data_IF_130236201836
#
_entry.id   IF_130236201836
#
_cell.length_a   1.000
_cell.length_b   1.000
_cell.length_c   1.000
_cell.angle_alpha   90.00
_cell.angle_beta   90.00
_cell.angle_gamma   90.00
#
_symmetry.space_group_name_H-M   'P 1'
#
loop_
_entity.id
_entity.type
_entity.pdbx_description
1 polymer ?
#
# COMPACT_ATOMS: atom_id res chain seq x y z
N UNK A 1 1.64 -13.49 37.23
CA UNK A 1 1.25 -14.24 36.14
C UNK A 1 -0.42 -13.76 35.56
N UNK A 2 -0.09 -12.69 34.59
CA UNK A 2 -1.50 -12.27 34.25
C UNK A 2 -1.06 -13.17 33.08
N UNK A 3 -2.55 -13.63 33.03
CA UNK A 3 -3.10 -14.94 31.68
C UNK A 3 -3.06 -13.77 30.45
N UNK A 4 -2.09 -14.57 29.72
CA UNK A 4 -2.50 -14.02 27.81
C UNK A 4 -3.58 -14.64 27.74
N UNK A 5 -4.61 -13.32 26.87
CA UNK A 5 -6.24 -13.68 26.55
C UNK A 5 -5.63 -14.32 24.55
N UNK A 6 -5.02 -15.64 24.20
CA UNK A 6 -5.30 -15.96 23.58
C UNK A 6 -6.93 -16.33 23.14
N UNK A 7 -6.84 -15.81 22.07
CA UNK A 7 -8.32 -15.94 21.54
C UNK A 7 -7.71 -17.02 20.49
N UNK A 8 -7.55 -18.69 20.45
CA UNK A 8 -7.77 -19.45 19.29
C UNK A 8 -8.86 -19.94 19.08
N UNK A 9 -8.91 -19.38 17.88
CA UNK A 9 -10.25 -19.83 16.94
C UNK A 9 -9.99 -21.11 16.31
N UNK A 10 -10.21 -21.99 16.75
CA UNK A 10 -10.28 -23.40 15.69
C UNK A 10 -11.27 -23.23 14.46
N UNK A 11 -10.65 -22.91 13.44
CA UNK A 11 -11.01 -22.89 12.19
C UNK A 11 -9.94 -24.71 11.11
N UNK A 12 -11.84 -24.75 10.51
CA UNK A 12 -10.97 -26.32 9.93
C UNK A 12 -10.08 -26.07 8.54
N UNK A 13 -9.04 -24.68 8.62
CA UNK A 13 -7.73 -24.43 8.13
C UNK A 13 -6.99 -23.79 9.13
N UNK A 14 -6.15 -24.42 9.73
CA UNK A 14 -5.06 -23.65 10.69
C UNK A 14 -5.19 -22.52 10.67
N UNK A 15 -6.07 -21.09 11.24
CA UNK A 15 -5.85 -19.88 11.22
C UNK A 15 -4.75 -19.59 12.53
N UNK A 16 -3.99 -18.90 12.83
CA UNK A 16 -3.54 -18.27 14.17
C UNK A 16 -3.35 -16.83 13.80
N UNK A 17 -4.27 -16.14 14.58
CA UNK A 17 -4.35 -14.23 14.77
C UNK A 17 -3.78 -14.14 16.36
N UNK A 18 -3.01 -13.69 16.00
CA UNK A 18 -2.35 -13.21 18.09
C UNK A 18 -2.56 -11.64 17.85
N UNK A 19 -2.95 -11.25 19.24
CA UNK A 19 -2.63 -9.91 19.67
C UNK A 19 -1.63 -9.75 20.85
N UNK A 20 -0.53 -9.18 20.83
CA UNK A 20 0.40 -9.30 21.94
C UNK A 20 -0.57 -8.08 23.19
N UNK A 21 -0.19 -8.54 24.36
CA UNK A 21 -0.47 -7.59 25.40
C UNK A 21 0.45 -7.62 26.28
N UNK A 22 1.48 -7.17 26.44
CA UNK A 22 2.51 -7.82 27.66
C UNK A 22 3.33 -9.24 27.74
N UNK A 23 4.16 -10.06 26.91
CA UNK A 23 5.30 -10.39 27.25
C UNK A 23 6.49 -10.32 26.31
N UNK A 24 7.56 -11.26 26.46
CA UNK A 24 8.95 -11.03 26.23
C UNK A 24 8.54 -12.05 25.34
N UNK A 25 9.69 -12.06 24.59
CA UNK A 25 9.48 -12.82 22.91
C UNK A 25 8.67 -14.10 22.82
N UNK A 26 8.09 -14.92 22.50
CA UNK A 26 7.22 -15.88 22.79
C UNK A 26 7.71 -17.22 22.20
N UNK A 27 8.57 -17.96 23.24
CA UNK A 27 8.86 -19.42 22.51
C UNK A 27 7.44 -20.30 22.79
N UNK A 28 6.40 -19.62 23.49
CA UNK A 28 4.96 -20.38 22.92
C UNK A 28 4.05 -20.71 22.01
N UNK A 29 4.24 -18.82 21.00
CA UNK A 29 3.99 -19.10 19.40
C UNK A 29 4.45 -19.64 18.83
N UNK A 30 6.18 -19.91 18.73
CA UNK A 30 6.78 -20.85 18.15
C UNK A 30 6.57 -22.06 18.22
N UNK A 31 6.09 -22.82 19.15
CA UNK A 31 5.74 -24.00 19.18
C UNK A 31 4.85 -23.76 19.17
N UNK A 32 3.69 -23.09 18.87
CA UNK A 32 2.30 -23.42 18.41
C UNK A 32 2.13 -22.78 16.91
N UNK A 33 2.95 -22.74 16.47
CA UNK A 33 3.10 -22.62 14.96
C UNK A 33 3.40 -23.85 14.40
N UNK A 34 4.73 -24.52 15.19
CA UNK A 34 5.74 -25.59 14.90
C UNK A 34 4.44 -26.93 15.30
N UNK A 35 3.81 -27.09 16.30
CA UNK A 35 2.64 -28.04 16.03
C UNK A 35 1.41 -28.25 14.77
N UNK A 36 1.03 -27.03 14.51
CA UNK A 36 0.56 -26.97 13.29
C UNK A 36 1.06 -27.57 12.22
N UNK A 37 -0.29 -28.54 11.19
CA UNK A 37 0.76 -29.52 10.55
C UNK A 37 0.20 -29.10 9.13
N UNK A 38 -0.60 -27.77 9.17
CA UNK A 38 -1.10 -27.32 7.61
C UNK A 38 -1.67 -25.61 8.10
N UNK A 39 -0.71 -24.57 8.44
CA UNK A 39 -0.64 -23.93 8.85
C UNK A 39 -0.73 -22.83 7.07
N UNK A 40 -2.17 -22.44 7.35
CA UNK A 40 -2.32 -21.37 5.94
C UNK A 40 -2.47 -19.94 6.28
N UNK A 41 -2.70 -19.87 7.68
CA UNK A 41 -3.07 -18.19 7.86
C UNK A 41 -2.22 -17.83 9.08
N UNK A 42 -1.46 -17.18 9.27
CA UNK A 42 -0.96 -16.33 9.88
C UNK A 42 -0.83 -14.79 10.10
N UNK A 43 -1.52 -14.33 11.23
CA UNK A 43 -1.65 -12.91 11.76
C UNK A 43 -0.52 -12.65 13.09
N UNK A 44 -0.12 -11.78 13.26
CA UNK A 44 0.29 -11.25 14.53
C UNK A 44 0.43 -9.75 14.41
N UNK A 45 -0.06 -9.01 15.34
CA UNK A 45 -0.06 -7.61 15.51
C UNK A 45 1.00 -7.33 17.36
N UNK A 46 1.89 -6.87 16.93
CA UNK A 46 2.75 -6.63 18.33
C UNK A 46 2.96 -5.46 18.52
N UNK A 47 2.25 -4.91 19.61
CA UNK A 47 2.44 -3.35 19.84
C UNK A 47 3.25 -3.03 21.62
N UNK A 48 3.69 -4.03 21.55
CA UNK A 48 4.42 -4.26 22.55
C UNK A 48 5.68 -2.98 22.79
N UNK A 49 5.98 -1.85 23.48
CA UNK A 49 7.33 -1.48 23.54
C UNK A 49 8.02 -1.85 24.29
N UNK A 50 9.21 -2.54 23.27
CA UNK A 50 10.55 -2.99 23.86
C UNK A 50 11.57 -2.07 24.38
N UNK A 51 11.63 -1.86 25.78
CA UNK A 51 12.88 -1.31 26.14
C UNK A 51 14.21 -2.06 26.18
N UNK A 52 15.25 -1.76 25.18
CA UNK A 52 16.73 -2.11 25.18
C UNK A 52 16.53 -3.45 25.10
N UNK A 53 16.85 -4.29 23.63
CA UNK A 53 16.23 -5.62 23.68
C UNK A 53 17.77 -6.06 22.74
N UNK A 54 18.58 -7.02 22.98
CA UNK A 54 19.97 -7.45 22.65
C UNK A 54 19.65 -8.47 21.49
N UNK A 55 18.52 -9.09 21.40
CA UNK A 55 18.43 -10.08 20.25
C UNK A 55 17.03 -9.70 19.93
N UNK A 56 16.81 -10.36 18.23
CA UNK A 56 15.70 -10.53 18.06
C UNK A 56 14.67 -11.06 18.42
N UNK A 57 13.48 -10.57 18.99
CA UNK A 57 12.39 -11.42 19.65
C UNK A 57 11.65 -11.82 18.44
N UNK A 58 11.65 -11.80 17.62
CA UNK A 58 10.80 -12.62 16.57
C UNK A 58 11.49 -13.97 16.14
N UNK A 59 12.94 -13.81 16.21
CA UNK A 59 13.21 -15.12 15.40
C UNK A 59 13.17 -16.16 15.43
N UNK A 60 12.70 -16.53 16.50
CA UNK A 60 12.08 -18.24 17.04
C UNK A 60 10.42 -18.12 16.32
N UNK A 61 10.10 -17.20 15.93
CA UNK A 61 8.83 -17.43 15.39
C UNK A 61 9.06 -17.62 13.23
N UNK A 62 9.89 -16.76 13.11
CA UNK A 62 10.32 -16.47 11.22
C UNK A 62 10.93 -18.10 11.65
N UNK A 63 11.45 -18.83 12.18
CA UNK A 63 12.32 -20.22 12.16
C UNK A 63 11.14 -21.17 12.01
N UNK A 64 9.98 -21.28 13.18
CA UNK A 64 8.85 -21.74 13.03
C UNK A 64 7.62 -21.40 11.83
N UNK A 65 7.60 -20.06 11.40
CA UNK A 65 6.91 -20.18 9.90
C UNK A 65 7.91 -20.33 9.12
N UNK A 66 8.91 -20.63 8.45
CA UNK A 66 9.94 -20.89 7.70
C UNK A 66 9.39 -22.44 6.94
N UNK A 67 9.55 -23.35 8.31
CA UNK A 67 9.05 -25.01 8.56
C UNK A 67 7.32 -24.76 8.02
N UNK A 68 6.61 -23.81 7.52
CA UNK A 68 5.29 -23.91 7.07
C UNK A 68 5.24 -23.19 5.35
N UNK A 69 6.55 -22.76 4.78
CA UNK A 69 6.44 -22.12 3.53
C UNK A 69 5.20 -22.65 2.59
N UNK A 70 5.79 -24.04 2.76
CA UNK A 70 4.62 -24.90 1.79
C UNK A 70 3.38 -24.73 1.94
N UNK A 71 2.85 -24.60 2.69
CA UNK A 71 1.44 -24.44 3.48
C UNK A 71 1.04 -22.63 3.56
N UNK A 72 1.81 -21.85 3.75
CA UNK A 72 1.24 -20.77 4.37
C UNK A 72 0.70 -19.85 3.16
N UNK A 73 -0.21 -19.29 2.65
CA UNK A 73 -1.14 -18.31 1.84
C UNK A 73 -1.24 -17.29 2.12
N UNK A 74 -1.41 -17.07 3.90
CA UNK A 74 -1.74 -15.24 4.28
C UNK A 74 -1.08 -15.23 5.23
N UNK A 75 -0.02 -14.18 5.34
CA UNK A 75 1.02 -13.83 6.01
C UNK A 75 0.58 -12.19 6.41
N UNK A 76 0.39 -11.82 7.58
CA UNK A 76 0.35 -10.80 8.05
C UNK A 76 0.93 -10.25 9.40
N UNK A 77 2.08 -9.15 9.34
CA UNK A 77 2.35 -9.07 10.77
C UNK A 77 2.95 -7.38 10.80
N UNK A 78 2.79 -7.47 12.03
CA UNK A 78 3.15 -5.84 12.51
C UNK A 78 3.78 -5.95 13.44
N UNK A 79 4.76 -5.37 13.35
CA UNK A 79 6.20 -5.68 14.39
C UNK A 79 6.26 -4.21 15.30
N UNK A 80 6.42 -3.99 16.38
CA UNK A 80 7.19 -2.70 17.18
C UNK A 80 8.42 -2.66 16.49
N UNK A 81 8.98 -1.08 16.51
CA UNK A 81 10.18 -0.77 16.03
C UNK A 81 10.96 -0.54 17.18
N UNK A 82 11.77 -1.31 16.98
CA UNK A 82 12.89 -1.63 17.97
C UNK A 82 14.50 -1.13 17.33
N UNK A 83 14.99 -0.46 18.46
CA UNK A 83 16.50 0.56 17.58
C UNK A 83 17.51 -0.72 18.19
N UNK A 84 18.08 -0.65 16.49
CA UNK A 84 19.08 -1.87 16.42
C UNK A 84 18.50 -3.40 15.92
N UNK A 85 17.07 -3.50 16.19
CA UNK A 85 17.25 -4.94 15.16
C UNK A 85 16.14 -4.98 14.23
N UNK A 86 16.73 -5.57 12.53
CA UNK A 86 16.62 -4.98 11.14
C UNK A 86 15.99 -6.61 10.83
N UNK A 87 15.36 -7.41 11.77
CA UNK A 87 14.36 -8.62 11.55
C UNK A 87 15.06 -9.62 10.28
N UNK A 88 16.73 -9.47 10.26
CA UNK A 88 16.96 -10.14 9.43
C UNK A 88 16.56 -11.06 9.06
N UNK A 89 16.09 -12.04 9.41
CA UNK A 89 15.73 -13.21 9.50
C UNK A 89 14.80 -13.64 8.51
N UNK A 90 13.32 -12.39 8.63
CA UNK A 90 11.78 -12.25 8.01
C UNK A 90 12.49 -11.98 6.77
N UNK A 91 13.63 -11.15 6.63
CA UNK A 91 13.90 -10.77 5.44
C UNK A 91 14.60 -12.04 4.44
N UNK A 92 15.82 -12.90 5.19
CA UNK A 92 16.01 -14.15 4.45
C UNK A 92 14.91 -14.77 3.91
N UNK A 93 13.82 -15.69 4.70
CA UNK A 93 12.75 -16.54 4.51
C UNK A 93 11.45 -16.03 3.74
N UNK A 94 11.71 -14.79 3.47
CA UNK A 94 10.28 -13.77 2.84
C UNK A 94 10.47 -14.80 1.58
N UNK A 95 11.43 -15.23 0.48
CA UNK A 95 11.50 -15.58 -0.76
C UNK A 95 11.21 -17.06 -0.26
N UNK A 96 10.95 -17.61 0.86
CA UNK A 96 10.32 -19.12 0.41
C UNK A 96 9.34 -19.36 0.71
N UNK A 97 8.39 -18.22 1.06
CA UNK A 97 7.10 -18.29 0.83
C UNK A 97 5.82 -18.25 -0.24
N UNK A 98 6.38 -18.89 -1.27
CA UNK A 98 5.96 -19.22 -3.13
C UNK A 98 4.27 -19.12 -2.70
N UNK A 99 3.73 -19.72 -2.16
CA UNK A 99 2.47 -19.92 -1.92
C UNK A 99 1.23 -18.69 -1.17
N UNK A 100 2.47 -17.51 -0.94
CA UNK A 100 1.76 -16.34 -0.48
C UNK A 100 0.44 -16.13 -1.54
N UNK A 101 -1.04 -15.87 -0.66
CA UNK A 101 -1.70 -14.79 -1.48
C UNK A 101 -1.57 -13.68 -1.36
N UNK A 102 -1.94 -13.41 0.44
CA UNK A 102 -1.59 -11.86 0.81
C UNK A 102 -0.35 -11.78 1.72
N UNK A 103 0.01 -11.04 1.07
CA UNK A 103 1.60 -10.52 1.98
C UNK A 103 1.19 -9.15 2.60
N UNK A 104 1.16 -8.95 4.53
CA UNK A 104 1.05 -7.28 4.84
C UNK A 104 1.65 -7.68 5.96
N UNK A 105 2.63 -6.93 5.32
CA UNK A 105 4.12 -6.39 6.54
C UNK A 105 3.93 -4.93 7.32
N UNK A 106 4.06 -4.49 8.09
CA UNK A 106 3.95 -3.21 8.73
C UNK A 106 5.08 -2.87 9.69
N UNK A 107 6.10 -2.58 9.00
CA UNK A 107 7.64 -2.52 9.92
C UNK A 107 8.20 -2.39 8.67
N UNK A 108 9.90 -1.60 9.23
CA UNK A 108 10.76 -0.94 8.45
C UNK A 108 11.42 -2.20 8.21
N UNK A 109 11.83 -2.43 7.07
CA UNK A 109 12.76 -3.38 6.67
C UNK A 109 14.14 -2.71 5.82
N UNK A 110 15.19 -3.48 6.41
CA UNK A 110 16.82 -2.70 5.53
C UNK A 110 17.11 -3.77 4.29
N UNK A 111 16.32 -4.35 3.40
CA UNK A 111 16.71 -5.42 2.53
C UNK A 111 18.05 -4.78 1.96
N UNK A 112 19.22 -6.13 2.16
CA UNK A 112 20.35 -5.95 1.24
C UNK A 112 20.28 -6.11 -0.02
N UNK A 113 21.27 -5.57 -0.81
CA UNK A 113 21.29 -5.90 -2.00
C UNK A 113 21.24 -7.75 -2.71
N UNK A 114 21.69 -8.31 -1.53
CA UNK A 114 21.84 -9.92 -2.09
C UNK A 114 20.48 -10.16 -1.33
N UNK A 115 19.75 -10.06 -0.29
CA UNK A 115 18.24 -9.82 -0.60
C UNK A 115 17.26 -9.71 -0.98
N UNK A 116 17.51 -8.16 -1.99
CA UNK A 116 16.66 -7.84 -3.28
C UNK A 116 17.00 -8.78 -4.12
N UNK A 117 17.87 -9.46 -4.67
CA UNK A 117 18.40 -10.43 -5.68
C UNK A 117 17.87 -11.64 -5.65
N UNK A 118 17.67 -12.37 -3.97
CA UNK A 118 16.64 -13.20 -3.54
C UNK A 118 15.39 -13.28 -4.05
N UNK A 119 14.85 -12.07 -3.46
CA UNK A 119 13.29 -11.41 -3.80
C UNK A 119 13.37 -11.59 -5.44
N UNK A 120 13.80 -11.24 -6.09
CA UNK A 120 14.03 -10.81 -7.78
C UNK A 120 13.12 -11.98 -8.08
N UNK A 121 14.58 -13.37 -7.94
CA UNK A 121 14.42 -14.56 -8.23
C UNK A 121 13.72 -15.19 -7.70
N UNK A 122 12.56 -14.99 -7.07
CA UNK A 122 11.16 -15.71 -6.33
C UNK A 122 9.97 -15.58 -6.95
N UNK A 123 9.36 -16.40 -7.40
CA UNK A 123 8.07 -16.50 -8.39
C UNK A 123 6.93 -16.28 -7.23
N UNK A 124 6.16 -15.16 -6.72
CA UNK A 124 4.69 -15.38 -6.22
C UNK A 124 3.44 -15.26 -7.16
N UNK A 125 3.45 -16.58 -7.37
CA UNK A 125 2.31 -16.98 -8.48
C UNK A 125 1.00 -16.53 -8.07
N UNK A 126 0.74 -17.02 -6.77
CA UNK A 126 -0.58 -16.52 -6.37
C UNK A 126 -1.40 -15.35 -5.51
N UNK A 127 0.37 -14.43 -5.28
CA UNK A 127 -0.02 -13.42 -4.81
C UNK A 127 -1.15 -12.40 -5.44
N UNK A 128 -2.20 -12.13 -4.39
CA UNK A 128 -3.22 -11.10 -4.77
C UNK A 128 -3.17 -10.08 -3.95
N UNK A 129 -2.84 -9.68 -2.85
CA UNK A 129 -2.49 -8.63 -1.95
C UNK A 129 -1.28 -8.71 -1.60
N UNK A 130 -0.47 -7.39 -1.91
CA UNK A 130 0.86 -7.03 -1.64
C UNK A 130 0.63 -5.30 -0.72
N UNK A 131 0.78 -5.40 0.66
CA UNK A 131 1.01 -4.29 1.52
C UNK A 131 2.38 -4.43 2.12
N UNK A 132 3.28 -3.68 1.83
CA UNK A 132 4.31 -3.91 2.64
C UNK A 132 4.76 -1.65 3.28
N UNK A 133 4.44 -2.00 4.57
CA UNK A 133 4.71 -0.32 4.98
C UNK A 133 6.24 -0.18 5.17
N UNK A 134 6.68 1.10 5.54
CA UNK A 134 8.01 1.54 5.94
C UNK A 134 8.89 0.91 4.89
N UNK A 135 8.94 0.63 3.82
CA UNK A 135 10.14 0.09 3.28
C UNK A 135 10.26 1.26 1.86
N UNK A 136 11.22 0.35 0.87
CA UNK A 136 11.57 1.09 -0.40
C UNK A 136 11.11 0.73 -1.70
N UNK A 137 10.64 1.09 -2.63
CA UNK A 137 10.05 1.16 -3.38
C UNK A 137 10.42 0.03 -4.28
N UNK A 138 12.05 -0.10 -4.58
CA UNK A 138 12.70 -1.10 -4.78
C UNK A 138 12.43 -2.63 -4.46
N UNK A 139 12.13 -2.98 -3.31
CA UNK A 139 11.45 -3.66 -2.50
C UNK A 139 10.14 -4.11 -3.01
N UNK A 140 9.18 -3.19 -3.20
CA UNK A 140 8.18 -3.77 -3.96
C UNK A 140 7.99 -4.26 -4.92
N UNK A 141 8.86 -3.40 -5.82
CA UNK A 141 9.11 -3.38 -7.40
C UNK A 141 9.57 -4.59 -7.33
N UNK A 142 10.55 -5.07 -6.79
CA UNK A 142 11.26 -6.85 -6.84
C UNK A 142 10.50 -7.97 -6.86
N UNK A 143 9.39 -8.08 -5.84
CA UNK A 143 8.19 -8.92 -5.50
C UNK A 143 7.27 -8.63 -6.73
N UNK A 144 6.98 -7.78 -7.13
CA UNK A 144 5.99 -7.13 -8.40
C UNK A 144 6.22 -7.62 -9.78
N UNK A 145 7.93 -7.56 -10.12
CA UNK A 145 8.59 -8.13 -11.47
C UNK A 145 8.55 -9.77 -11.38
N UNK A 146 8.12 -10.66 -10.58
CA UNK A 146 8.18 -11.76 -10.99
C UNK A 146 7.15 -12.51 -10.31
N UNK A 147 6.25 -12.21 -9.54
CA UNK A 147 4.82 -11.89 -9.63
C UNK A 147 3.48 -11.41 -9.13
N UNK A 148 3.69 -10.75 -10.59
CA UNK A 148 2.53 -9.22 -10.40
C UNK A 148 1.23 -9.87 -11.56
N UNK A 149 1.34 -11.11 -11.92
CA UNK A 149 -0.16 -11.23 -12.25
C UNK A 149 -1.03 -11.56 -11.74
N UNK A 150 -1.25 -11.84 -10.50
CA UNK A 150 -2.05 -12.25 -10.14
C UNK A 150 -2.74 -11.41 -8.77
N UNK A 151 -1.92 -10.20 -9.12
CA UNK A 151 -2.27 -8.98 -8.24
C UNK A 151 -3.04 -7.97 -8.36
N UNK A 152 -4.19 -7.81 -7.82
CA UNK A 152 -5.23 -7.32 -7.42
C UNK A 152 -5.15 -5.82 -6.67
N UNK A 153 -4.06 -6.09 -5.72
CA UNK A 153 -4.27 -4.80 -4.81
C UNK A 153 -2.57 -4.77 -4.07
N UNK A 154 -2.11 -3.53 -4.34
CA UNK A 154 -0.73 -3.03 -4.26
C UNK A 154 -1.28 -1.49 -3.40
N UNK A 155 -0.75 -1.71 -2.37
CA UNK A 155 -1.48 -0.78 -0.61
C UNK A 155 -0.28 -0.22 -0.32
N UNK A 156 -0.48 0.72 -0.03
CA UNK A 156 1.08 1.62 1.00
C UNK A 156 0.21 2.59 1.93
N UNK A 157 0.98 3.17 3.11
CA UNK A 157 0.63 4.60 3.62
C UNK A 157 1.28 5.76 3.24
N UNK A 158 0.82 6.69 2.85
CA UNK A 158 1.34 8.45 2.54
C UNK A 158 2.94 7.88 3.17
N UNK A 159 2.99 7.85 4.66
CA UNK A 159 4.35 7.94 5.33
C UNK A 159 5.26 6.91 5.34
N UNK A 160 4.74 5.43 4.38
CA UNK A 160 5.73 4.56 4.47
C UNK A 160 6.76 4.69 3.15
N UNK A 161 6.85 6.03 2.27
CA UNK A 161 7.47 6.01 1.52
C UNK A 161 8.78 7.03 1.99
N UNK A 162 9.54 6.07 2.65
CA UNK A 162 10.76 7.02 3.56
C UNK A 162 11.71 7.40 2.31
N UNK A 163 12.01 6.95 0.69
CA UNK A 163 12.38 7.31 -0.21
C UNK A 163 12.21 8.75 -0.58
N UNK A 164 10.96 9.06 -0.08
CA UNK A 164 10.56 10.65 -0.51
C UNK A 164 11.96 11.79 0.46
N UNK A 165 12.40 11.22 1.12
CA UNK A 165 13.24 11.96 1.60
C UNK A 165 14.74 12.21 1.44
N UNK A 166 14.88 11.05 0.13
CA UNK A 166 16.48 10.53 -0.87
C UNK A 166 15.85 11.20 -1.85
N UNK A 167 17.19 11.60 -2.99
CA UNK A 167 17.38 11.99 -4.04
C UNK A 167 16.89 10.80 -5.27
N UNK A 168 16.84 9.53 -4.49
CA UNK A 168 16.47 8.30 -5.62
C UNK A 168 15.21 7.90 -5.56
N UNK A 169 13.88 8.90 -4.78
CA UNK A 169 12.55 8.96 -4.81
C UNK A 169 12.16 9.08 -6.48
N UNK A 170 12.43 9.64 -7.42
CA UNK A 170 11.69 9.89 -8.94
C UNK A 170 12.29 8.75 -9.67
N UNK A 171 13.80 8.19 -9.42
CA UNK A 171 13.71 7.25 -10.67
C UNK A 171 13.22 6.11 -9.86
N UNK A 172 12.81 5.75 -8.71
CA UNK A 172 12.62 4.55 -7.86
C UNK A 172 10.89 4.51 -8.31
N UNK A 173 10.44 5.56 -7.89
CA UNK A 173 8.54 6.02 -8.31
C UNK A 173 8.25 5.61 -10.27
N UNK A 174 9.30 5.89 -10.56
CA UNK A 174 8.91 5.91 -12.07
C UNK A 174 9.32 4.46 -12.46
N UNK A 175 10.48 3.42 -11.91
CA UNK A 175 10.63 2.12 -11.84
C UNK A 175 9.03 1.36 -11.49
N UNK A 176 8.99 1.78 -10.34
CA UNK A 176 7.82 0.96 -9.78
C UNK A 176 6.07 1.21 -10.55
N UNK A 177 6.05 2.64 -10.98
CA UNK A 177 5.17 3.07 -12.17
C UNK A 177 5.18 1.77 -13.15
N UNK A 178 6.46 2.02 -13.68
CA UNK A 178 6.64 0.78 -15.00
C UNK A 178 6.60 -0.86 -14.76
N UNK A 179 7.12 -1.33 -13.85
CA UNK A 179 6.65 -2.52 -13.26
C UNK A 179 5.36 -2.84 -12.58
N UNK A 180 4.51 -2.19 -12.43
CA UNK A 180 3.01 -2.32 -12.26
C UNK A 180 2.46 -2.42 -13.51
N UNK A 181 2.83 -1.76 -14.25
CA UNK A 181 1.88 -1.71 -15.86
C UNK A 181 2.32 -3.08 -16.69
N UNK A 182 3.70 -3.10 -16.60
CA UNK A 182 4.12 -4.35 -17.39
C UNK A 182 3.83 -6.02 -16.42
N UNK A 183 3.46 -5.86 -15.17
CA UNK A 183 3.61 -7.09 -14.75
C UNK A 183 1.85 -7.41 -14.06
N UNK A 184 1.65 -6.08 -13.68
CA UNK A 184 0.11 -5.90 -13.07
C UNK A 184 -1.00 -5.51 -14.10
N UNK A 185 -1.19 -6.26 -14.87
CA UNK A 185 -2.99 -5.74 -15.45
C UNK A 185 -4.29 -6.10 -15.16
N UNK A 186 -4.26 -6.65 -14.01
CA UNK A 186 -5.34 -7.10 -13.61
C UNK A 186 -5.64 -6.03 -12.17
N UNK A 187 -4.50 -5.35 -11.54
CA UNK A 187 -4.62 -4.63 -10.41
C UNK A 187 -5.92 -4.11 -10.88
N UNK A 188 -6.42 -3.73 -9.20
CA UNK A 188 -7.89 -3.11 -8.96
C UNK A 188 -7.92 -1.82 -7.98
N UNK A 189 -6.91 -1.97 -6.96
CA UNK A 189 -5.87 -1.33 -5.74
C UNK A 189 -5.42 -0.98 -5.95
N UNK A 190 -4.56 0.90 -6.07
CA UNK A 190 -3.12 0.82 -5.98
C UNK A 190 -3.54 1.88 -5.42
N UNK A 191 -2.03 1.91 -4.75
CA UNK A 191 -1.43 3.19 -4.05
C UNK A 191 -0.13 3.52 -5.19
N UNK A 192 -0.15 4.57 -5.55
CA UNK A 192 1.22 5.42 -6.35
C UNK A 192 1.86 6.45 -5.63
N UNK A 193 3.06 6.58 -5.26
CA UNK A 193 3.97 7.17 -4.61
C UNK A 193 4.10 7.85 -6.20
N UNK A 194 4.02 9.82 -6.37
CA UNK A 194 4.12 10.25 -7.33
C UNK A 194 4.76 11.67 -7.06
N UNK A 195 5.72 12.06 -8.39
CA UNK A 195 6.00 13.08 -8.49
C UNK A 195 5.71 13.80 -9.41
N UNK A 196 4.83 15.28 -9.61
CA UNK A 196 4.18 16.16 -11.09
C UNK A 196 5.40 16.74 -11.70
N UNK A 197 6.45 15.48 -12.31
CA UNK A 197 6.94 15.79 -13.17
C UNK A 197 6.35 14.80 -15.01
N UNK A 198 7.11 15.37 -15.89
CA UNK A 198 6.47 15.12 -17.09
C UNK A 198 6.66 13.70 -17.30
N UNK A 199 7.86 13.03 -17.03
CA UNK A 199 7.98 12.01 -16.94
C UNK A 199 6.96 10.83 -16.17
N UNK A 200 6.85 11.24 -14.69
CA UNK A 200 5.54 10.74 -14.22
C UNK A 200 4.40 10.60 -14.75
N UNK A 201 3.88 12.09 -15.25
CA UNK A 201 2.61 11.99 -15.95
C UNK A 201 2.84 10.86 -17.02
N UNK A 202 3.99 11.04 -18.09
CA UNK A 202 3.94 10.31 -18.81
C UNK A 202 3.45 8.68 -18.80
N UNK A 203 3.97 8.33 -17.86
CA UNK A 203 3.93 6.89 -16.91
C UNK A 203 3.19 6.49 -16.47
N UNK A 204 2.13 7.20 -15.96
CA UNK A 204 1.35 7.33 -15.24
C UNK A 204 -0.31 7.26 -16.04
N UNK A 205 -0.17 7.73 -17.47
CA UNK A 205 -0.96 7.99 -18.49
C UNK A 205 -0.59 6.53 -19.00
N UNK A 206 -0.22 5.78 -19.09
CA UNK A 206 0.51 4.77 -19.77
C UNK A 206 -0.14 3.56 -18.79
N UNK A 207 0.23 3.78 -17.59
CA UNK A 207 -0.01 2.16 -16.29
C UNK A 207 -2.29 2.63 -16.75
N UNK A 208 -2.54 4.12 -16.68
CA UNK A 208 -3.98 3.87 -16.44
C UNK A 208 -4.78 3.71 -18.09
N UNK A 209 -3.84 3.49 -19.26
CA UNK A 209 -3.93 2.92 -20.06
C UNK A 209 -4.25 1.11 -20.28
N UNK A 210 -3.35 0.68 -19.75
CA UNK A 210 -3.27 -0.65 -19.26
C UNK A 210 -3.96 -1.24 -18.43
N UNK A 211 -3.95 -0.74 -17.03
CA UNK A 211 -4.85 -0.94 -16.05
C UNK A 211 -6.23 -0.91 -15.50
N UNK A 212 -7.30 -1.19 -16.85
CA UNK A 212 -8.35 -0.69 -16.90
C UNK A 212 -9.37 -1.76 -16.26
N UNK A 213 -8.79 -2.44 -15.54
CA UNK A 213 -9.79 -2.91 -13.87
C UNK A 213 -9.27 -2.13 -12.61
N UNK A 214 -8.87 -1.37 -12.96
CA UNK A 214 -8.55 -0.13 -11.57
C UNK A 214 -9.68 0.01 -11.17
N UNK A 215 -10.28 0.18 -9.56
CA UNK A 215 -11.46 0.82 -9.18
C UNK A 215 -11.27 1.44 -8.29
N UNK A 216 -9.99 1.91 -7.44
CA UNK A 216 -9.65 2.59 -6.50
C UNK A 216 -7.84 3.08 -6.66
N UNK A 217 -8.09 4.27 -6.95
CA UNK A 217 -6.49 5.17 -7.12
C UNK A 217 -6.49 5.94 -5.65
N UNK A 218 -4.69 5.89 -4.82
CA UNK A 218 -4.27 5.86 -3.82
C UNK A 218 -3.01 7.12 -4.84
N UNK A 219 -3.08 8.35 -4.88
CA UNK A 219 -2.06 9.15 -5.36
C UNK A 219 -1.56 9.85 -4.29
N UNK A 220 -0.27 9.58 -3.34
CA UNK A 220 0.66 10.02 -2.37
C UNK A 220 1.46 10.77 -3.34
N UNK A 221 1.30 12.41 -2.85
CA UNK A 221 2.43 13.51 -3.87
C UNK A 221 3.89 13.57 -3.00
N UNK A 222 4.49 13.62 -3.48
CA UNK A 222 6.26 12.82 -2.93
C UNK A 222 7.44 14.31 -4.08
N UNK A 223 6.81 16.00 -2.93
CA UNK A 223 7.33 16.87 -3.68
C UNK A 223 8.87 17.12 -2.94
N UNK A 224 9.40 16.41 -2.65
CA UNK A 224 10.62 17.02 -1.67
C UNK A 224 11.97 18.45 -2.01
N UNK A 225 11.74 18.46 -3.52
CA UNK A 225 12.89 18.97 -4.04
C UNK A 225 12.58 20.01 -4.47
N UNK A 226 11.37 20.25 -4.55
CA UNK A 226 11.41 21.99 -4.94
C UNK A 226 10.16 22.54 -4.60
N UNK A 227 10.63 23.90 -4.30
CA UNK A 227 9.70 24.81 -3.46
C UNK A 227 8.33 25.16 -5.38
N UNK A 228 7.61 24.31 -5.32
CA UNK A 228 6.37 24.47 -6.32
C UNK A 228 5.57 26.46 -5.90
N UNK A 229 5.65 26.74 -7.12
CA UNK A 229 4.73 28.17 -6.66
C UNK A 229 3.01 27.21 -6.65
N UNK A 230 2.42 27.94 -6.27
CA UNK A 230 0.91 27.47 -6.57
C UNK A 230 0.32 27.17 -7.72
N UNK A 231 0.96 28.29 -8.80
CA UNK A 231 0.28 28.32 -10.60
C UNK A 231 1.00 26.72 -10.26
N UNK A 232 2.07 26.10 -10.59
CA UNK A 232 3.13 24.93 -11.09
C UNK A 232 2.05 24.03 -9.99
N UNK A 233 1.77 23.97 -8.89
CA UNK A 233 0.84 23.03 -8.01
C UNK A 233 -0.97 22.51 -8.99
N UNK A 234 -1.24 23.98 -9.34
CA UNK A 234 -2.72 23.94 -10.21
C UNK A 234 -2.36 23.20 -11.61
N UNK A 235 -1.43 23.50 -12.33
CA UNK A 235 -0.90 23.18 -13.61
C UNK A 235 -0.46 21.78 -13.36
N UNK A 236 0.08 21.27 -12.27
CA UNK A 236 0.03 19.70 -12.10
C UNK A 236 -1.12 19.21 -12.07
N UNK A 237 -1.92 20.08 -11.52
CA UNK A 237 -3.76 19.36 -11.20
C UNK A 237 -4.10 19.05 -12.43
N UNK A 238 -4.36 19.91 -13.33
CA UNK A 238 -5.22 20.12 -14.56
C UNK A 238 -4.22 18.75 -15.67
N UNK A 239 -2.84 19.09 -15.78
CA UNK A 239 -2.57 17.90 -16.43
C UNK A 239 -2.90 16.36 -15.88
N UNK A 240 -2.90 16.30 -14.81
CA UNK A 240 -3.35 15.08 -14.24
C UNK A 240 -5.02 15.03 -14.27
N UNK A 241 -5.78 15.98 -13.91
CA UNK A 241 -7.21 15.42 -14.32
C UNK A 241 -7.46 15.25 -15.85
N UNK A 242 -6.53 15.78 -16.63
CA UNK A 242 -6.80 16.21 -18.31
C UNK A 242 -6.15 14.25 -18.73
N UNK A 243 -5.34 13.65 -18.00
CA UNK A 243 -5.09 12.34 -18.17
C UNK A 243 -5.64 11.06 -17.48
N UNK A 244 -6.48 11.96 -16.56
CA UNK A 244 -7.80 10.95 -16.03
C UNK A 244 -8.94 10.91 -16.98
N UNK A 245 -9.17 11.76 -17.72
CA UNK A 245 -10.25 11.86 -18.65
C UNK A 245 -9.83 10.84 -19.63
N UNK A 246 -8.40 11.07 -20.52
CA UNK A 246 -7.99 10.46 -21.56
C UNK A 246 -8.13 8.94 -21.35
N UNK A 247 -7.60 8.39 -20.21
CA UNK A 247 -7.92 7.35 -20.05
C UNK A 247 -8.47 5.86 -19.77
N UNK A 248 -9.81 7.06 -20.27
CA UNK A 248 -11.39 6.10 -20.07
C UNK A 248 -11.51 4.78 -19.14
N UNK A 249 -10.81 5.59 -17.84
CA UNK A 249 -11.15 4.20 -16.52
C UNK A 249 -12.93 3.91 -16.32
N UNK A 250 -13.22 3.45 -16.69
CA UNK A 250 -15.13 2.88 -16.63
C UNK A 250 -15.23 2.41 -15.31
N UNK A 251 -14.43 1.52 -14.95
CA UNK A 251 -14.31 0.67 -13.52
C UNK A 251 -13.59 1.63 -12.19
N UNK A 252 -13.44 2.87 -12.48
CA UNK A 252 -12.71 3.79 -11.15
C UNK A 252 -13.90 4.19 -11.13
N UNK A 253 -14.04 3.81 -9.47
CA UNK A 253 -15.19 4.34 -8.73
C UNK A 253 -14.40 5.16 -7.41
N UNK A 254 -13.09 5.34 -6.66
CA UNK A 254 -12.68 6.22 -5.93
C UNK A 254 -11.26 6.52 -6.23
N UNK A 255 -10.99 7.63 -5.69
CA UNK A 255 -9.63 8.59 -6.19
C UNK A 255 -9.46 9.32 -4.48
N UNK A 256 -7.94 9.07 -4.10
CA UNK A 256 -7.78 9.45 -2.80
C UNK A 256 -6.12 10.42 -3.81
N UNK A 257 -6.24 11.26 -2.93
CA UNK A 257 -5.16 12.39 -3.15
C UNK A 257 -4.85 12.42 -1.92
N UNK A 258 -3.40 12.45 -1.31
CA UNK A 258 -2.58 12.50 -0.25
C UNK A 258 -1.48 13.40 -0.49
N UNK A 259 -1.40 14.89 0.14
CA UNK A 259 -0.65 16.20 0.05
C UNK A 259 -0.81 17.30 -0.75
N UNK A 260 -0.52 18.12 -1.29
CA UNK A 260 -0.75 19.03 -1.91
C UNK A 260 -1.12 18.74 -3.39
N UNK A 261 -2.25 18.10 -3.62
CA UNK A 261 -2.64 18.40 -4.94
C UNK A 261 -4.25 19.34 -5.10
N UNK A 262 -3.88 20.44 -5.98
CA UNK A 262 -5.05 21.33 -5.96
C UNK A 262 -5.17 21.56 -7.28
N UNK A 263 -6.35 21.50 -7.86
CA UNK A 263 -7.38 21.52 -8.91
C UNK A 263 -8.05 23.17 -9.16
N UNK A 264 -8.10 23.79 -10.06
CA UNK A 264 -8.26 24.83 -10.19
C UNK A 264 -10.17 24.54 -10.17
N UNK A 265 -10.81 25.26 -10.03
CA UNK A 265 -12.84 25.08 -10.39
C UNK A 265 -12.97 24.67 -11.57
N UNK A 266 -12.45 25.41 -12.58
CA UNK A 266 -12.48 25.29 -13.75
C UNK A 266 -12.10 23.76 -14.26
N UNK A 267 -10.67 23.79 -13.82
CA UNK A 267 -10.07 22.15 -14.42
C UNK A 267 -10.79 20.97 -13.33
N UNK A 268 -11.91 21.28 -12.33
CA UNK A 268 -12.56 20.12 -11.57
C UNK A 268 -13.77 20.64 -12.13
N UNK A 269 -13.95 21.07 -12.78
CA UNK A 269 -15.81 21.12 -13.45
C UNK A 269 -15.56 20.72 -14.68
N UNK A 270 -14.39 20.83 -15.59
CA UNK A 270 -14.37 20.04 -16.67
C UNK A 270 -14.17 19.11 -16.78
N UNK A 271 -13.34 18.25 -15.48
CA UNK A 271 -13.56 17.20 -15.17
C UNK A 271 -14.22 16.18 -14.76
N UNK A 272 -15.74 16.59 -14.05
CA UNK A 272 -17.09 16.19 -13.49
C UNK A 272 -17.63 16.71 -14.97
N UNK A 273 -18.06 17.17 -15.68
CA UNK A 273 -18.47 17.12 -16.69
C UNK A 273 -18.39 16.01 -17.61
N UNK A 274 -16.62 16.33 -17.95
CA UNK A 274 -16.47 14.31 -19.01
C UNK A 274 -16.50 13.13 -17.83
N UNK A 275 -16.90 13.23 -17.02
CA UNK A 275 -17.14 11.98 -16.25
C UNK A 275 -18.24 11.37 -15.95
N UNK A 276 -19.88 12.27 -16.32
CA UNK A 276 -20.98 12.11 -16.30
C UNK A 276 -21.31 11.00 -16.84
N UNK A 277 -20.63 9.56 -18.01
CA UNK A 277 -21.04 8.80 -18.60
C UNK A 277 -20.33 7.48 -18.27
N UNK A 278 -19.82 8.11 -16.70
CA UNK A 278 -18.87 6.54 -16.24
C UNK A 278 -19.06 6.74 -14.77
N UNK A 279 -18.71 5.82 -13.86
CA UNK A 279 -19.38 4.94 -12.81
C UNK A 279 -19.03 6.35 -11.99
N UNK A 280 -20.21 6.32 -10.80
CA UNK A 280 -20.39 7.49 -9.58
C UNK A 280 -18.75 7.41 -9.29
N UNK A 281 -17.90 8.77 -8.93
CA UNK A 281 -16.49 9.08 -8.22
C UNK A 281 -17.10 9.29 -6.40
N UNK A 282 -16.33 8.83 -5.87
CA UNK A 282 -15.64 9.34 -4.56
C UNK A 282 -13.92 9.69 -4.62
N UNK A 283 -14.34 10.93 -3.92
CA UNK A 283 -13.08 11.70 -4.17
C UNK A 283 -12.95 12.17 -2.51
N UNK A 284 -11.33 11.71 -2.22
CA UNK A 284 -10.30 12.21 -1.01
C UNK A 284 -9.83 12.86 -1.02
N UNK A 285 -9.89 13.92 -0.15
CA UNK A 285 -8.43 14.50 -0.32
C UNK A 285 -7.83 15.36 1.12
N UNK A 286 -6.07 15.39 1.08
CA UNK A 286 -6.18 16.11 2.73
C UNK A 286 -5.90 17.65 2.25
N UNK A 287 -6.23 18.49 0.91
CA UNK A 287 -5.86 19.82 0.62
C UNK A 287 -7.21 20.77 1.77
N UNK A 288 -7.36 21.23 2.03
CA UNK A 288 -8.12 22.22 2.79
C UNK A 288 -8.70 23.43 1.81
N UNK A 289 -8.47 23.21 0.49
CA UNK A 289 -8.96 24.13 -0.59
C UNK A 289 -10.24 24.36 -0.55
N UNK A 290 -10.79 22.85 -0.76
CA UNK A 290 -11.85 22.55 -0.72
C UNK A 290 -12.92 22.27 -0.37
N UNK A 291 -12.18 22.91 1.25
CA UNK A 291 -13.73 23.32 2.35
C UNK A 291 -14.23 24.52 2.24
N UNK A 292 -13.45 25.90 0.93
CA UNK A 292 -13.70 26.53 0.66
C UNK A 292 -15.10 26.92 -0.37
N UNK A 293 -16.11 27.79 -0.12
CA UNK A 293 -17.74 27.81 -0.48
C UNK A 293 -17.78 28.06 -1.72
N UNK A 294 -16.85 27.87 -2.36
CA UNK A 294 -16.82 27.63 -4.03
C UNK A 294 -17.34 26.45 -4.87
N UNK A 295 -15.67 26.19 -4.13
CA UNK A 295 -15.28 23.97 -4.09
C UNK A 295 -16.82 23.37 -3.86
N UNK A 296 -16.60 23.63 -2.45
CA UNK A 296 -18.37 23.07 -2.14
C UNK A 296 -19.37 23.48 -2.81
N UNK A 297 -19.57 24.07 -3.47
CA UNK A 297 -20.80 24.53 -4.41
C UNK A 297 -20.49 23.71 -5.74
N UNK A 298 -19.40 23.42 -6.07
CA UNK A 298 -19.42 22.90 -7.51
C UNK A 298 -19.96 21.57 -7.05
N UNK A 299 -18.90 21.18 -6.00
CA UNK A 299 -19.16 19.51 -5.41
C UNK A 299 -20.19 19.16 -5.07
N UNK A 300 -21.06 20.03 -4.31
CA UNK A 300 -22.68 19.73 -4.32
C UNK A 300 -23.15 20.01 -5.53
N UNK A 301 -23.07 20.75 -6.82
CA UNK A 301 -23.98 20.18 -7.83
C UNK A 301 -23.59 19.25 -8.36
N UNK A 302 -22.45 18.75 -8.18
CA UNK A 302 -22.07 17.12 -9.18
C UNK A 302 -22.44 16.30 -8.05
N UNK A 303 -22.98 16.34 -6.78
CA UNK A 303 -23.63 15.57 -5.89
C UNK A 303 -25.00 15.32 -6.19
N UNK A 304 -25.35 16.47 -6.45
CA UNK A 304 -27.12 15.87 -7.05
C UNK A 304 -27.00 15.74 -8.02
N UNK A 305 -26.43 16.04 -9.04
CA UNK A 305 -26.23 15.47 -10.49
C UNK A 305 -26.25 14.01 -10.54
N UNK A 306 -25.33 13.05 -9.14
CA UNK A 306 -25.09 11.77 -9.14
C UNK A 306 -24.09 11.38 -10.12
N UNK A 307 -22.75 12.72 -10.30
CA UNK A 307 -21.32 11.97 -10.67
C UNK A 307 -20.88 11.64 -9.32
N UNK A 308 -20.56 12.75 -8.39
CA UNK A 308 -19.68 12.50 -7.45
C UNK A 308 -21.11 11.96 -6.29
N UNK A 309 -20.60 10.34 -5.62
CA UNK A 309 -21.19 9.71 -5.07
C UNK A 309 -20.40 10.37 -3.58
N UNK A 310 -19.12 10.59 -2.99
CA UNK A 310 -18.59 10.63 -1.47
C UNK A 310 -17.87 12.25 -2.31
N UNK A 311 -17.43 13.01 -1.38
CA UNK A 311 -16.24 13.95 -0.96
C UNK A 311 -16.32 13.99 -0.10
N UNK A 312 -15.09 13.28 0.47
CA UNK A 312 -14.22 13.92 2.12
C UNK A 312 -13.19 14.34 1.59
N UNK A 313 -12.87 15.64 2.57
CA UNK A 313 -11.38 16.31 3.11
C UNK A 313 -11.51 15.75 4.27
N UNK A 314 -10.58 15.47 4.54
CA UNK A 314 -9.44 14.64 6.10
C UNK A 314 -8.03 15.21 5.78
N UNK A 315 -7.96 16.03 7.04
CA UNK A 315 -6.33 15.73 7.73
C UNK A 315 -5.93 14.81 8.27
N UNK A 316 -6.95 13.69 8.45
CA UNK A 316 -6.62 12.27 8.94
C UNK A 316 -6.19 11.56 8.17
N UNK A 317 -5.15 10.94 8.08
CA UNK A 317 -4.44 10.40 7.12
C UNK A 317 -5.70 8.90 7.14
N UNK A 318 -5.38 8.19 8.39
CA UNK A 318 -6.28 7.24 8.48
C UNK A 318 -7.61 7.37 7.75
N UNK A 319 -7.95 8.37 7.57
CA UNK A 319 -9.17 8.53 6.44
C UNK A 319 -8.85 8.11 4.95
N UNK A 320 -7.95 8.78 4.77
CA UNK A 320 -7.39 8.88 3.58
C UNK A 320 -7.16 7.06 3.31
N UNK A 321 -6.05 6.72 3.93
CA UNK A 321 -6.18 5.41 3.58
C UNK A 321 -7.05 4.45 3.39
N UNK A 322 -6.53 3.60 2.28
CA UNK A 322 -7.38 1.79 2.85
C UNK A 322 -7.24 1.41 4.22
N UNK A 323 -8.46 0.91 4.57
CA UNK A 323 -9.42 0.49 5.65
C UNK A 323 -8.66 -0.97 5.61
N UNK A 324 -7.16 -1.49 5.89
CA UNK A 324 -6.79 -2.61 5.78
C UNK A 324 -7.65 -3.45 6.48
N UNK A 325 -8.14 -2.87 7.16
CA UNK A 325 -9.26 -4.14 7.98
C UNK A 325 -9.81 -4.65 7.45
N UNK A 326 -10.65 -4.67 6.18
CA UNK A 326 -11.63 -4.90 5.43
C UNK A 326 -11.07 -5.90 4.45
N UNK A 327 -10.08 -6.45 4.44
CA UNK A 327 -9.04 -7.30 3.39
C UNK A 327 -9.30 -8.76 4.22
#
# INVERSE_FOLDING_TARGET
MKLIKHQIFYFPEAKIRLESLYSKPNHGIAKLIEVQRNLKHFEWNDDIDYDYLTEDPYEKIFLALEKKADSLNYLRVYFQYIEGIDHILLQQILSKFYKLKILIIDDFFFFTEEQLEKLKLQVYNDLEILNIEWNKLNVISSIIENGGRSLKKILFRPYDIIECEYGSFNKNSLNFIRKIYENCPSIEYLSIPFSPSKEHFTEFEKLLKICKNLKSLLLVICNMDKIETIEEIYESGEILLKILIRSELINLKEIRFYDDFKFSLESLEEFLEKWFDKSKLSIFTSDSIYEEENYKNLINKYKRIGIIKDFKHSLLISEINYNFNIL
#
